data_IF_841505517572
#
_entry.id   IF_841505517572
#
_cell.length_a   1.000
_cell.length_b   1.000
_cell.length_c   1.000
_cell.angle_alpha   90.00
_cell.angle_beta   90.00
_cell.angle_gamma   90.00
#
_symmetry.space_group_name_H-M   'P 1'
#
loop_
_entity.id
_entity.type
_entity.pdbx_description
1 polymer ?
#
# COMPACT_ATOMS: atom_id res chain seq x y z
N UNK A 1 15.61 26.62 6.65
CA UNK A 1 15.76 25.91 5.17
C UNK A 1 14.80 24.89 5.02
N UNK A 2 13.66 25.91 4.21
CA UNK A 2 12.19 25.43 3.44
C UNK A 2 12.49 24.46 2.17
N UNK A 3 12.15 23.13 2.59
CA UNK A 3 12.19 22.32 1.32
C UNK A 3 11.06 22.46 0.55
N UNK A 4 10.97 23.24 -0.72
CA UNK A 4 9.67 23.25 -2.00
C UNK A 4 9.11 22.15 -2.52
N UNK A 5 8.14 21.91 -2.26
CA UNK A 5 7.40 21.18 -3.29
C UNK A 5 7.30 21.02 -4.21
N UNK A 6 7.90 20.83 -5.47
CA UNK A 6 7.06 20.57 -7.40
C UNK A 6 6.14 19.99 -7.24
N UNK A 7 5.14 20.42 -7.70
CA UNK A 7 3.70 20.53 -8.36
C UNK A 7 3.64 20.48 -9.51
N UNK A 8 3.38 19.16 -10.04
CA UNK A 8 3.33 19.01 -12.04
C UNK A 8 2.16 18.76 -11.57
N UNK A 9 1.23 19.47 -12.79
CA UNK A 9 -0.05 19.27 -13.19
C UNK A 9 -0.68 18.43 -14.26
N UNK A 10 -1.37 17.52 -13.74
CA UNK A 10 -2.61 17.03 -14.84
C UNK A 10 -2.41 17.15 -16.50
N UNK A 11 -2.70 16.22 -17.18
CA UNK A 11 -3.52 15.68 -18.49
C UNK A 11 -4.71 15.10 -18.18
N UNK A 12 -5.83 15.77 -18.40
CA UNK A 12 -7.05 15.10 -17.89
C UNK A 12 -7.46 14.49 -19.86
N UNK A 13 -8.07 13.50 -19.79
CA UNK A 13 -9.37 12.84 -20.13
C UNK A 13 -9.51 11.37 -20.21
N UNK A 14 -10.23 10.70 -19.60
CA UNK A 14 -11.56 9.90 -19.77
C UNK A 14 -12.19 9.68 -18.47
N UNK A 15 -13.43 9.53 -18.36
CA UNK A 15 -14.43 9.83 -18.10
C UNK A 15 -14.70 8.44 -16.62
N UNK A 16 -15.33 8.44 -15.45
CA UNK A 16 -15.32 7.50 -15.07
C UNK A 16 -14.19 6.67 -14.20
N UNK A 17 -13.41 7.12 -13.28
CA UNK A 17 -12.47 6.32 -12.62
C UNK A 17 -13.34 6.32 -11.08
N UNK A 18 -14.39 5.25 -11.08
CA UNK A 18 -14.55 4.99 -9.62
C UNK A 18 -12.61 4.29 -9.28
N UNK A 19 -12.40 4.71 -7.75
CA UNK A 19 -11.20 4.44 -7.21
C UNK A 19 -11.10 2.84 -6.69
N UNK A 20 -11.39 1.90 -8.03
CA UNK A 20 -11.50 0.27 -7.66
C UNK A 20 -9.86 0.34 -6.79
N UNK A 21 -10.21 -0.59 -6.14
CA UNK A 21 -8.36 -1.48 -5.29
C UNK A 21 -7.78 -2.17 -6.42
N UNK A 22 -8.06 -2.42 -7.77
CA UNK A 22 -7.43 -2.96 -8.63
C UNK A 22 -6.11 -2.42 -8.80
N UNK A 23 -6.03 -0.99 -9.03
CA UNK A 23 -4.67 -0.68 -9.34
C UNK A 23 -3.70 -0.59 -8.40
N UNK A 24 -4.32 -1.29 -6.98
CA UNK A 24 -2.74 -1.54 -6.57
C UNK A 24 -2.61 -2.98 -5.83
N UNK A 25 -2.92 -3.95 -7.18
CA UNK A 25 -3.23 -5.32 -7.46
C UNK A 25 -2.03 -5.35 -8.23
N UNK A 26 -1.80 -4.41 -9.30
CA UNK A 26 -0.61 -4.71 -10.74
C UNK A 26 0.65 -4.46 -9.91
N UNK A 27 1.71 -5.19 -9.77
CA UNK A 27 2.50 -5.56 -10.13
C UNK A 27 3.28 -7.05 -10.11
N UNK A 28 3.13 -7.59 -11.37
CA UNK A 28 3.27 -8.96 -11.46
C UNK A 28 4.51 -9.70 -10.87
N UNK A 29 4.06 -10.49 -9.34
CA UNK A 29 5.09 -11.59 -9.29
C UNK A 29 4.60 -12.65 -8.78
N UNK A 30 3.32 -12.68 -9.53
CA UNK A 30 2.40 -14.13 -10.19
C UNK A 30 4.00 -14.90 -11.05
N UNK A 31 4.32 -15.78 -10.66
CA UNK A 31 5.40 -17.10 -11.10
C UNK A 31 4.82 -17.84 -12.13
N UNK A 32 3.68 -17.24 -13.41
CA UNK A 32 3.42 -17.80 -14.50
C UNK A 32 4.17 -17.61 -15.60
N UNK A 33 4.53 -18.71 -16.27
CA UNK A 33 5.81 -18.81 -17.48
C UNK A 33 5.19 -18.16 -18.51
N UNK A 34 6.10 -16.78 -18.21
CA UNK A 34 6.52 -16.34 -19.43
C UNK A 34 8.06 -16.11 -19.70
N UNK A 35 8.70 -16.93 -20.32
CA UNK A 35 10.32 -16.41 -20.79
C UNK A 35 9.85 -15.61 -22.01
N UNK A 36 10.27 -14.37 -21.49
CA UNK A 36 10.88 -12.85 -22.43
C UNK A 36 11.37 -13.09 -23.10
N UNK A 37 12.13 -12.87 -24.34
CA UNK A 37 13.14 -13.44 -25.00
C UNK A 37 14.03 -11.84 -24.51
N UNK A 38 15.13 -12.13 -23.95
CA UNK A 38 15.70 -10.67 -23.83
C UNK A 38 15.96 -9.87 -25.23
N UNK A 39 15.29 -8.92 -25.20
CA UNK A 39 15.28 -8.04 -26.51
C UNK A 39 16.63 -7.16 -26.33
N UNK A 40 17.72 -7.53 -26.80
CA UNK A 40 18.76 -7.02 -27.28
C UNK A 40 18.59 -5.41 -28.14
N UNK A 41 17.90 -4.53 -27.45
CA UNK A 41 17.99 -3.25 -27.80
C UNK A 41 18.66 -2.66 -28.53
N UNK A 42 18.97 -3.20 -30.03
CA UNK A 42 19.84 -2.20 -31.08
C UNK A 42 19.17 -1.20 -31.20
N UNK A 43 20.06 0.14 -30.58
CA UNK A 43 19.15 1.84 -30.71
C UNK A 43 19.47 1.75 -32.20
N UNK A 44 18.16 2.41 -33.08
CA UNK A 44 18.40 2.39 -34.60
C UNK A 44 18.96 4.48 -34.13
N UNK A 45 20.45 4.41 -34.45
CA UNK A 45 20.50 6.15 -34.28
C UNK A 45 19.83 7.19 -35.36
N UNK A 46 19.10 7.55 -34.29
CA UNK A 46 17.94 8.64 -34.72
C UNK A 46 18.99 9.46 -35.74
N UNK A 47 18.62 10.35 -36.91
CA UNK A 47 19.49 10.85 -37.58
C UNK A 47 19.84 12.14 -37.17
N UNK A 48 21.25 12.83 -37.05
CA UNK A 48 21.39 13.91 -36.43
C UNK A 48 20.72 15.19 -36.64
N UNK A 49 20.58 16.25 -35.82
CA UNK A 49 20.11 17.61 -36.27
C UNK A 49 20.34 18.15 -37.21
N UNK A 50 21.37 17.77 -38.10
CA UNK A 50 21.82 18.55 -39.59
C UNK A 50 21.38 18.22 -40.28
N UNK A 51 20.35 17.35 -40.62
CA UNK A 51 19.27 16.94 -41.93
C UNK A 51 18.49 18.44 -42.53
N UNK A 52 18.63 18.62 -43.50
CA UNK A 52 17.50 19.55 -43.72
C UNK A 52 16.11 18.97 -43.59
N UNK A 53 15.88 17.46 -43.82
CA UNK A 53 14.83 17.30 -43.43
C UNK A 53 14.09 17.35 -42.52
N UNK A 54 14.93 17.86 -41.19
CA UNK A 54 14.57 17.70 -39.94
C UNK A 54 14.78 18.95 -39.50
N UNK A 55 15.45 20.19 -40.40
CA UNK A 55 14.79 21.66 -40.06
C UNK A 55 13.37 21.87 -40.82
N UNK A 56 12.93 21.44 -42.02
CA UNK A 56 11.72 21.81 -42.21
C UNK A 56 10.59 21.08 -41.39
N UNK A 57 10.84 19.20 -40.80
CA UNK A 57 9.91 18.82 -40.05
C UNK A 57 9.97 19.37 -38.70
N UNK A 58 10.65 20.22 -38.04
CA UNK A 58 10.72 20.89 -37.03
C UNK A 58 9.93 22.16 -37.45
N UNK A 59 10.30 23.12 -38.08
CA UNK A 59 9.03 24.37 -38.52
C UNK A 59 7.58 24.06 -39.09
N UNK A 60 7.48 22.99 -39.61
CA UNK A 60 6.31 22.50 -39.33
C UNK A 60 5.68 21.96 -38.60
N UNK A 61 6.06 21.36 -37.47
CA UNK A 61 5.79 20.99 -36.34
C UNK A 61 5.17 22.12 -35.42
N UNK A 62 5.83 22.96 -35.16
CA UNK A 62 6.11 24.27 -34.56
C UNK A 62 4.63 24.92 -35.26
N UNK A 63 4.70 25.43 -36.38
CA UNK A 63 3.97 26.04 -36.85
C UNK A 63 2.28 24.99 -37.28
N UNK A 64 1.90 23.81 -37.05
CA UNK A 64 1.11 23.13 -36.64
C UNK A 64 0.55 23.14 -35.21
N UNK A 65 2.07 22.63 -34.32
CA UNK A 65 1.18 23.35 -32.69
C UNK A 65 0.87 24.87 -32.39
N UNK A 66 1.09 25.76 -33.21
CA UNK A 66 0.76 27.21 -32.95
C UNK A 66 -0.47 27.20 -33.62
N UNK A 67 -0.83 26.92 -34.34
CA UNK A 67 -1.91 27.08 -35.33
C UNK A 67 -3.15 25.89 -34.25
N UNK A 68 -2.54 24.58 -33.74
CA UNK A 68 -3.71 24.30 -32.69
C UNK A 68 -3.90 25.19 -31.69
N UNK A 69 -2.81 26.10 -31.07
CA UNK A 69 -2.88 26.91 -29.76
C UNK A 69 -4.10 27.45 -30.24
N UNK A 70 -3.78 28.38 -31.08
CA UNK A 70 -5.16 29.62 -31.63
C UNK A 70 -6.59 29.16 -31.77
N UNK A 71 -6.24 27.76 -32.47
CA UNK A 71 -7.95 27.14 -32.32
C UNK A 71 -8.41 27.18 -31.26
N UNK A 72 -7.89 26.81 -29.91
CA UNK A 72 -7.97 26.26 -29.26
C UNK A 72 -8.79 27.35 -27.86
N UNK A 73 -7.73 28.79 -28.28
CA UNK A 73 -7.82 30.01 -27.51
C UNK A 73 -9.48 30.94 -28.72
N UNK A 74 -9.20 30.49 -29.25
CA UNK A 74 -10.74 31.35 -30.19
C UNK A 74 -12.23 30.09 -29.97
N UNK A 75 -12.20 29.19 -29.01
CA UNK A 75 -13.22 28.51 -29.20
C UNK A 75 -13.17 28.39 -27.47
N UNK A 76 -12.78 29.20 -26.59
CA UNK A 76 -12.70 29.36 -25.78
C UNK A 76 -13.85 30.80 -25.35
N UNK A 77 -14.79 31.08 -25.73
CA UNK A 77 -15.72 31.92 -25.79
C UNK A 77 -17.23 31.09 -25.43
N UNK A 78 -17.66 30.63 -24.53
CA UNK A 78 -18.93 30.71 -24.05
C UNK A 78 -19.10 30.18 -22.43
N UNK A 79 -19.22 31.34 -22.03
CA UNK A 79 -19.37 31.87 -20.66
C UNK A 79 -20.72 31.14 -20.09
N UNK A 80 -20.77 29.98 -19.72
CA UNK A 80 -22.01 29.15 -19.10
C UNK A 80 -22.23 29.61 -17.46
N UNK A 81 -23.10 30.66 -17.40
CA UNK A 81 -23.33 31.01 -15.99
C UNK A 81 -24.09 29.80 -14.66
N UNK A 82 -23.51 29.66 -14.07
CA UNK A 82 -23.91 28.99 -13.29
C UNK A 82 -25.12 30.05 -12.01
N UNK A 83 -26.08 29.57 -11.85
CA UNK A 83 -27.55 30.28 -11.21
C UNK A 83 -27.45 29.02 -10.12
N UNK A 84 -27.04 29.96 -8.93
CA UNK A 84 -27.83 29.82 -7.72
C UNK A 84 -28.87 29.05 -7.35
N UNK A 85 -29.27 28.45 -6.24
CA UNK A 85 -30.77 27.90 -5.51
C UNK A 85 -31.73 26.78 -5.98
N UNK A 86 -31.11 25.65 -4.57
CA UNK A 86 -32.36 25.45 -4.35
C UNK A 86 -32.20 24.35 -3.34
N UNK A 87 -33.32 24.31 -1.79
CA UNK A 87 -32.40 23.53 -1.18
C UNK A 87 -32.66 21.99 -0.54
N UNK A 88 -31.86 21.39 -0.35
CA UNK A 88 -31.67 19.97 0.34
C UNK A 88 -31.75 19.51 1.65
N UNK A 89 -32.99 19.17 2.18
CA UNK A 89 -33.48 18.36 3.30
C UNK A 89 -32.76 18.21 3.98
N UNK A 90 -33.37 18.06 5.35
CA UNK A 90 -32.70 18.10 6.44
C UNK A 90 -32.98 16.18 6.41
N UNK A 91 -32.08 15.40 5.95
CA UNK A 91 -31.92 14.03 6.38
C UNK A 91 -31.23 13.73 7.96
N UNK A 92 -32.16 12.79 8.84
CA UNK A 92 -32.04 12.75 10.15
C UNK A 92 -30.25 12.16 10.15
N UNK A 93 -29.82 12.79 11.02
CA UNK A 93 -28.25 12.17 11.26
C UNK A 93 -27.55 10.88 11.33
N UNK A 94 -27.61 10.12 10.16
CA UNK A 94 -27.01 8.91 10.83
C UNK A 94 -25.88 9.21 11.52
N UNK A 95 -25.67 8.77 12.65
CA UNK A 95 -24.43 8.92 13.82
C UNK A 95 -22.79 8.82 12.98
N UNK A 96 -22.48 9.55 12.93
CA UNK A 96 -20.85 9.09 12.20
C UNK A 96 -19.73 7.97 12.89
N UNK A 97 -20.15 7.48 11.69
CA UNK A 97 -19.38 5.59 12.07
C UNK A 97 -18.29 6.02 12.83
N UNK A 98 -16.99 7.12 12.72
CA UNK A 98 -15.94 7.61 13.33
C UNK A 98 -16.37 8.13 14.52
N UNK A 99 -17.88 8.32 15.39
CA UNK A 99 -18.02 9.28 15.84
C UNK A 99 -16.94 8.11 17.50
N UNK A 100 -15.74 9.44 17.78
CA UNK A 100 -15.14 8.21 18.94
C UNK A 100 -13.71 7.62 18.38
N UNK A 101 -13.47 7.53 17.40
CA UNK A 101 -12.30 7.14 16.73
C UNK A 101 -11.67 7.72 16.06
N UNK A 102 -9.50 7.38 16.69
CA UNK A 102 -9.75 6.19 16.89
C UNK A 102 -10.25 6.12 18.60
N UNK A 103 -10.67 4.50 18.72
CA UNK A 103 -11.20 4.70 20.06
C UNK A 103 -10.01 5.19 21.61
N UNK A 104 -10.90 5.66 22.16
CA UNK A 104 -9.87 6.10 23.51
C UNK A 104 -8.95 4.81 24.02
N UNK A 105 -9.35 3.81 24.15
CA UNK A 105 -8.72 2.29 23.50
C UNK A 105 -7.73 2.39 22.94
N UNK A 106 -7.66 2.71 22.15
CA UNK A 106 -6.71 2.68 20.65
C UNK A 106 -5.34 3.81 20.79
N UNK A 107 -5.81 5.02 21.99
CA UNK A 107 -4.71 6.36 21.75
C UNK A 107 -3.79 5.23 23.16
N UNK A 108 -2.50 5.56 22.98
CA UNK A 108 -1.21 5.85 23.97
C UNK A 108 -1.43 5.92 25.21
N UNK A 109 -2.31 5.71 25.96
CA UNK A 109 -2.63 5.57 26.97
C UNK A 109 -2.30 4.36 27.71
N UNK A 110 -1.89 4.43 28.65
CA UNK A 110 -0.92 3.52 29.63
C UNK A 110 -2.57 2.62 29.94
N UNK A 111 -3.20 3.29 30.58
CA UNK A 111 -4.46 2.20 30.92
C UNK A 111 -5.09 1.28 30.23
N UNK A 112 -4.87 1.42 28.09
CA UNK A 112 -5.33 1.30 27.56
C UNK A 112 -4.45 -0.03 26.82
N UNK A 113 -3.23 -0.15 26.90
CA UNK A 113 -2.57 -1.17 26.84
C UNK A 113 -2.83 -2.55 27.33
N UNK A 114 -2.50 -3.55 26.82
CA UNK A 114 -2.18 -4.96 26.96
C UNK A 114 -0.81 -5.23 27.50
N UNK A 115 -0.60 -5.92 28.41
CA UNK A 115 0.69 -6.42 28.58
C UNK A 115 0.46 -7.70 27.54
N UNK A 116 1.97 -7.69 27.16
CA UNK A 116 2.27 -9.05 26.22
C UNK A 116 3.92 -9.36 26.23
N UNK A 117 4.40 -9.98 26.25
CA UNK A 117 5.62 -10.82 26.59
C UNK A 117 6.01 -11.28 24.83
N UNK A 118 7.30 -11.42 24.45
CA UNK A 118 7.40 -11.88 22.94
C UNK A 118 7.65 -13.58 22.92
N UNK A 119 7.23 -14.19 22.13
CA UNK A 119 7.60 -15.60 22.20
C UNK A 119 7.99 -16.22 21.06
N UNK A 120 8.91 -17.16 21.09
CA UNK A 120 9.26 -17.54 19.97
C UNK A 120 8.63 -18.68 19.17
N UNK A 121 7.91 -17.71 18.11
CA UNK A 121 7.38 -19.17 17.33
C UNK A 121 7.71 -19.41 15.82
N UNK A 122 8.12 -20.62 16.17
CA UNK A 122 8.93 -21.09 14.78
C UNK A 122 8.64 -21.71 13.56
N UNK A 123 7.18 -21.52 13.57
CA UNK A 123 5.98 -21.56 11.95
C UNK A 123 6.42 -20.38 11.86
N UNK A 124 6.61 -19.29 12.07
CA UNK A 124 6.73 -17.95 12.11
C UNK A 124 8.72 -17.46 11.33
N UNK A 125 9.18 -18.02 11.84
CA UNK A 125 10.50 -18.64 11.29
C UNK A 125 11.26 -19.04 10.57
N UNK A 126 9.99 -19.18 9.08
CA UNK A 126 10.47 -20.28 8.17
C UNK A 126 10.03 -19.48 6.67
N UNK A 127 10.90 -19.74 5.68
CA UNK A 127 10.72 -19.66 4.20
C UNK A 127 9.90 -20.67 3.47
N UNK A 128 10.03 -22.30 4.16
CA UNK A 128 9.19 -23.03 3.62
C UNK A 128 7.41 -22.95 3.41
N UNK A 129 7.57 -22.96 1.95
CA UNK A 129 6.51 -23.33 1.68
C UNK A 129 5.28 -23.64 1.82
N UNK A 130 5.70 -24.64 2.86
CA UNK A 130 4.56 -25.51 3.35
C UNK A 130 3.83 -24.77 4.39
N UNK A 131 4.43 -23.50 4.76
CA UNK A 131 4.05 -22.45 6.08
C UNK A 131 3.47 -21.03 5.42
N UNK A 132 2.93 -21.15 4.58
CA UNK A 132 2.22 -20.11 3.58
C UNK A 132 1.17 -19.81 4.17
N UNK A 133 0.72 -20.75 4.15
CA UNK A 133 -0.96 -20.66 4.54
C UNK A 133 -0.71 -19.53 5.88
N UNK A 134 -0.35 -19.31 6.68
CA UNK A 134 -0.06 -18.52 8.04
C UNK A 134 -0.14 -17.04 7.38
N UNK A 135 0.29 -16.59 6.20
CA UNK A 135 0.71 -15.39 5.44
C UNK A 135 -0.50 -14.97 4.91
N UNK A 136 -0.92 -15.92 4.41
CA UNK A 136 -1.86 -15.89 2.97
C UNK A 136 -3.02 -14.73 3.04
N UNK A 137 -3.82 -14.85 4.49
CA UNK A 137 -4.61 -13.66 4.67
C UNK A 137 -3.95 -11.82 4.75
N UNK A 138 -2.19 -12.02 5.13
CA UNK A 138 -1.69 -10.61 4.95
C UNK A 138 -0.95 -10.35 3.37
N UNK A 139 -1.21 -11.00 2.30
CA UNK A 139 -1.10 -11.03 1.00
C UNK A 139 -1.91 -10.37 0.28
N UNK A 140 -3.53 -10.66 0.74
CA UNK A 140 -3.97 -9.33 0.20
C UNK A 140 -4.30 -8.18 -0.03
N UNK A 141 -3.60 -7.32 -0.93
CA UNK A 141 -3.91 -5.29 -0.60
C UNK A 141 -5.70 -5.06 -0.05
N UNK A 142 -6.57 -5.95 -0.26
CA UNK A 142 -7.96 -5.87 -0.01
C UNK A 142 -7.77 -5.71 1.88
N UNK A 143 -7.05 -6.81 2.47
CA UNK A 143 -6.89 -7.10 3.86
C UNK A 143 -6.81 -5.71 4.70
N UNK A 144 -8.02 -4.90 5.53
CA UNK A 144 -7.77 -4.23 6.62
C UNK A 144 -8.09 -2.88 5.49
N UNK A 145 -8.62 -3.20 4.04
CA UNK A 145 -9.11 -1.74 3.69
C UNK A 145 -10.47 -1.81 3.98
N UNK A 146 -11.08 -0.30 4.51
CA UNK A 146 -12.35 -0.56 5.19
C UNK A 146 -13.28 0.75 4.34
N UNK A 147 -14.46 0.78 3.78
CA UNK A 147 -14.83 1.59 3.41
C UNK A 147 -15.88 2.57 4.46
N UNK A 148 -15.69 3.64 4.49
CA UNK A 148 -16.66 4.56 5.49
C UNK A 148 -17.47 5.47 5.22
N UNK A 149 -18.90 5.19 5.28
CA UNK A 149 -19.79 6.51 5.17
C UNK A 149 -19.18 8.03 5.55
N UNK A 150 -19.51 8.66 4.93
CA UNK A 150 -19.00 10.19 4.66
C UNK A 150 -20.86 10.83 5.57
N UNK A 151 -21.90 10.39 5.90
CA UNK A 151 -22.67 11.36 6.04
C UNK A 151 -23.08 11.90 5.16
N UNK A 152 -22.96 11.98 4.06
CA UNK A 152 -23.64 12.87 3.23
C UNK A 152 -23.80 11.24 2.07
N UNK A 153 -23.96 10.15 1.78
CA UNK A 153 -24.40 9.25 1.01
C UNK A 153 -23.16 8.68 -0.03
N UNK A 154 -22.18 9.44 0.47
CA UNK A 154 -20.46 8.48 -0.30
C UNK A 154 -20.08 7.94 1.07
N UNK A 155 -19.10 6.65 0.55
CA UNK A 155 -17.95 6.15 1.14
C UNK A 155 -16.65 6.78 0.74
N UNK A 156 -15.89 6.41 1.88
CA UNK A 156 -14.45 6.40 1.42
C UNK A 156 -13.54 5.74 2.00
N UNK A 157 -12.88 4.57 1.54
CA UNK A 157 -11.83 3.95 1.48
C UNK A 157 -10.56 4.47 2.02
N UNK A 158 -10.29 3.58 3.23
CA UNK A 158 -9.08 3.72 3.94
C UNK A 158 -8.20 2.46 4.20
N UNK A 159 -7.15 2.26 4.72
CA UNK A 159 -6.18 0.84 4.71
C UNK A 159 -5.71 0.88 6.38
N UNK A 160 -6.14 0.41 7.02
CA UNK A 160 -5.69 0.48 8.55
C UNK A 160 -4.51 -0.30 8.35
N UNK A 161 -3.89 0.99 9.16
CA UNK A 161 -2.25 0.64 9.06
C UNK A 161 -1.48 -0.73 9.71
N UNK A 162 -2.15 -0.95 10.77
CA UNK A 162 -1.30 -2.29 11.59
C UNK A 162 -1.83 -3.92 10.24
N UNK A 163 -3.05 -3.05 9.32
CA UNK A 163 -2.38 -4.85 8.21
C UNK A 163 -1.79 -4.17 7.16
N UNK A 164 -1.61 -3.26 7.03
CA UNK A 164 -0.66 -2.78 5.84
C UNK A 164 0.62 -2.91 6.08
N UNK A 165 1.06 -2.73 7.21
CA UNK A 165 2.46 -3.36 8.10
C UNK A 165 2.46 -4.75 7.82
N UNK A 166 1.59 -5.55 8.18
CA UNK A 166 1.17 -7.15 7.93
C UNK A 166 1.58 -7.47 6.49
N UNK A 167 0.67 -7.39 5.87
CA UNK A 167 1.69 -6.83 4.47
C UNK A 167 2.60 -6.38 3.85
N UNK A 168 3.18 -5.55 4.10
CA UNK A 168 4.50 -5.47 3.63
C UNK A 168 5.48 -6.88 4.70
N UNK A 169 5.06 -6.65 5.74
CA UNK A 169 6.52 -7.96 5.84
C UNK A 169 6.02 -9.13 5.53
N UNK A 170 4.24 -9.45 4.60
CA UNK A 170 3.98 -11.21 4.48
C UNK A 170 5.10 -10.55 2.91
N UNK A 171 4.87 -9.62 2.13
CA UNK A 171 5.78 -9.60 0.82
C UNK A 171 6.74 -9.88 1.07
N UNK A 172 7.98 -8.77 2.05
CA UNK A 172 9.47 -9.36 2.16
C UNK A 172 9.40 -10.39 2.66
N UNK A 173 8.47 -11.37 3.21
CA UNK A 173 8.85 -13.00 3.16
C UNK A 173 8.76 -13.66 2.17
N UNK A 174 7.65 -13.27 1.02
CA UNK A 174 7.61 -13.92 -0.45
C UNK A 174 8.71 -13.09 -1.38
N UNK A 175 9.31 -12.19 -1.46
CA UNK A 175 10.55 -11.82 -2.11
C UNK A 175 11.54 -12.72 -1.72
N UNK A 176 12.03 -12.54 -0.27
CA UNK A 176 13.17 -13.51 0.21
C UNK A 176 13.03 -15.11 -0.23
N UNK A 177 11.52 -15.57 -0.49
CA UNK A 177 11.06 -17.08 -1.26
C UNK A 177 11.68 -17.29 -2.38
N UNK A 178 11.14 -16.00 -3.19
CA UNK A 178 12.22 -16.26 -3.75
C UNK A 178 13.34 -15.99 -4.74
N UNK A 179 13.89 -14.70 -3.96
CA UNK A 179 15.70 -14.92 -3.73
C UNK A 179 16.75 -16.34 -3.43
N UNK A 180 15.79 -17.11 -2.86
CA UNK A 180 16.30 -18.47 -2.24
C UNK A 180 16.07 -19.50 -3.56
N UNK A 181 14.62 -18.97 -4.44
CA UNK A 181 14.86 -19.92 -5.37
C UNK A 181 15.69 -19.77 -7.09
N UNK A 182 16.37 -18.23 -6.63
CA UNK A 182 17.05 -17.48 -8.13
C UNK A 182 16.74 -17.08 -8.50
N UNK A 183 15.60 -16.45 -8.00
CA UNK A 183 15.29 -14.83 -9.18
C UNK A 183 15.69 -13.86 -8.62
N UNK A 184 16.38 -12.91 -9.52
CA UNK A 184 16.96 -11.70 -9.52
C UNK A 184 15.41 -11.06 -8.87
N UNK A 185 15.18 -10.29 -7.60
CA UNK A 185 14.79 -9.27 -7.14
C UNK A 185 15.03 -7.68 -7.39
N UNK A 186 15.92 -7.74 -7.99
CA UNK A 186 16.49 -6.61 -8.33
C UNK A 186 17.09 -5.56 -7.06
N UNK A 187 17.90 -4.39 -7.30
CA UNK A 187 18.71 -3.47 -6.12
C UNK A 187 17.82 -2.66 -5.84
N UNK A 188 16.85 -2.03 -6.19
CA UNK A 188 15.83 -0.47 -5.60
C UNK A 188 14.64 -0.35 -6.45
N UNK A 189 14.17 0.78 -5.77
CA UNK A 189 12.52 1.00 -6.44
C UNK A 189 12.55 1.06 -7.78
N UNK A 190 13.76 1.42 -8.61
CA UNK A 190 13.87 1.81 -9.80
C UNK A 190 13.85 0.05 -10.63
N UNK A 191 14.12 -1.12 -9.68
CA UNK A 191 13.94 -2.43 -10.54
C UNK A 191 12.67 -3.08 -10.09
N UNK A 192 12.11 -2.62 -8.90
CA UNK A 192 10.52 -3.30 -8.29
C UNK A 192 10.33 -1.62 -7.23
N UNK A 193 8.84 -1.35 -7.43
CA UNK A 193 8.65 -0.71 -7.30
C UNK A 193 8.08 -1.12 -5.74
N UNK A 194 7.41 -1.96 -5.30
CA UNK A 194 7.15 -2.86 -3.87
C UNK A 194 7.68 -3.39 -3.12
N UNK A 195 9.15 -4.29 -2.68
CA UNK A 195 9.33 -4.39 -1.92
C UNK A 195 10.43 -3.34 -1.24
N UNK A 196 11.12 -2.41 -2.68
CA UNK A 196 11.65 -1.14 -1.24
C UNK A 196 11.05 -0.54 -0.88
N UNK A 197 9.74 -0.49 -1.57
CA UNK A 197 8.34 0.60 -0.87
C UNK A 197 7.77 0.36 1.06
N UNK A 198 8.15 -1.63 0.98
CA UNK A 198 7.64 -1.72 2.24
C UNK A 198 9.05 -1.88 2.90
N UNK A 199 9.90 -1.95 2.90
CA UNK A 199 10.93 -1.97 3.64
C UNK A 199 11.21 -0.39 3.99
N UNK A 200 10.97 0.69 3.37
CA UNK A 200 10.81 2.13 3.95
C UNK A 200 9.37 2.20 4.57
N UNK A 201 8.33 1.56 4.30
CA UNK A 201 7.08 2.04 5.23
C UNK A 201 7.32 1.06 6.58
N UNK A 202 7.87 -0.08 6.33
CA UNK A 202 8.15 -0.60 7.64
C UNK A 202 9.46 0.19 8.97
N UNK A 203 10.25 0.85 7.80
CA UNK A 203 11.05 1.15 8.77
C UNK A 203 10.71 2.62 9.23
N UNK A 204 9.91 3.22 8.62
CA UNK A 204 9.04 4.37 9.25
C UNK A 204 8.14 4.31 9.97
N UNK A 205 7.17 3.24 9.91
CA UNK A 205 6.96 2.76 11.12
C UNK A 205 7.47 2.25 12.21
N UNK A 206 8.64 1.74 12.40
CA UNK A 206 8.90 0.95 13.64
C UNK A 206 9.20 2.51 14.05
N UNK A 207 10.35 3.24 13.46
CA UNK A 207 10.84 4.71 14.24
C UNK A 207 9.43 5.98 14.61
N UNK A 208 8.33 5.62 14.38
CA UNK A 208 7.04 6.34 14.48
C UNK A 208 6.87 6.10 15.84
N UNK A 209 6.57 4.36 15.54
CA UNK A 209 6.65 3.98 17.66
C UNK A 209 7.57 4.11 18.50
N UNK A 210 8.81 4.52 18.01
CA UNK A 210 10.03 4.61 18.69
C UNK A 210 9.91 3.64 20.20
N UNK A 211 9.89 2.41 20.28
CA UNK A 211 10.08 1.58 21.42
C UNK A 211 11.18 1.64 22.32
N UNK A 212 11.42 2.31 23.10
CA UNK A 212 12.70 2.46 24.21
C UNK A 212 12.50 1.59 24.95
N UNK A 213 12.16 0.40 25.18
CA UNK A 213 12.18 -0.70 26.19
C UNK A 213 13.92 -1.83 25.51
N UNK A 214 15.00 -1.41 26.81
CA UNK A 214 16.09 -1.99 26.94
C UNK A 214 16.17 -3.65 27.20
N UNK A 215 15.95 -4.21 25.80
CA UNK A 215 16.49 -5.79 25.77
C UNK A 215 17.36 -6.51 26.61
N UNK A 216 17.19 -7.61 27.45
CA UNK A 216 17.92 -8.63 27.95
C UNK A 216 18.18 -9.40 27.25
N UNK A 217 19.93 -9.81 28.00
CA UNK A 217 20.49 -11.09 27.46
C UNK A 217 19.87 -12.33 27.91
N UNK A 218 19.11 -13.02 26.73
CA UNK A 218 18.08 -14.49 27.17
C UNK A 218 19.52 -15.66 26.89
N UNK A 219 19.22 -16.71 27.05
CA UNK A 219 19.90 -17.86 26.73
C UNK A 219 18.27 -18.88 25.98
N UNK A 220 18.57 -18.63 24.58
CA UNK A 220 17.76 -19.74 23.64
C UNK A 220 18.44 -20.92 23.11
N UNK A 221 17.51 -21.78 22.99
CA UNK A 221 18.18 -23.45 22.59
C UNK A 221 19.02 -22.60 21.00
N UNK A 222 20.19 -23.22 20.66
CA UNK A 222 20.65 -23.00 19.63
C UNK A 222 19.98 -24.00 17.92
N UNK A 223 20.58 -23.38 17.18
CA UNK A 223 19.48 -23.84 15.88
C UNK A 223 19.97 -25.47 15.46
N UNK A 224 20.56 -25.78 16.46
CA UNK A 224 20.81 -27.38 16.44
C UNK A 224 20.44 -27.89 18.02
N UNK A 225 19.64 -29.02 17.56
CA UNK A 225 19.15 -29.83 18.62
C UNK A 225 20.18 -30.74 19.45
N UNK A 226 21.46 -30.14 19.90
CA UNK A 226 22.63 -30.72 20.90
C UNK A 226 22.61 -30.00 22.10
N UNK A 227 21.55 -29.60 22.71
CA UNK A 227 21.65 -29.16 24.28
C UNK A 227 22.33 -27.65 24.15
N UNK A 228 22.72 -27.09 23.41
CA UNK A 228 24.06 -26.02 23.62
C UNK A 228 22.85 -24.64 23.44
N UNK A 229 22.93 -23.89 24.47
CA UNK A 229 22.35 -22.45 24.62
C UNK A 229 23.08 -21.66 24.03
N UNK A 230 22.32 -20.66 23.10
CA UNK A 230 23.27 -19.76 22.66
C UNK A 230 22.40 -18.05 23.67
N UNK A 231 23.48 -17.09 23.60
CA UNK A 231 22.95 -15.75 24.19
C UNK A 231 22.37 -15.00 22.75
N UNK A 232 21.67 -14.49 23.30
CA UNK A 232 20.78 -13.84 22.05
C UNK A 232 20.34 -12.32 23.05
N UNK A 233 19.68 -11.44 21.99
CA UNK A 233 19.01 -10.48 22.58
C UNK A 233 17.71 -10.15 21.82
N UNK A 234 16.52 -10.45 21.86
CA UNK A 234 15.22 -10.84 21.75
C UNK A 234 14.17 -10.39 21.70
N UNK A 235 14.25 -9.28 23.06
CA UNK A 235 12.81 -9.25 23.69
C UNK A 235 12.11 -10.01 24.50
N UNK A 236 12.32 -11.05 24.30
CA UNK A 236 11.58 -12.53 25.24
C UNK A 236 11.41 -12.50 26.66
N UNK A 237 12.15 -11.05 27.37
CA UNK A 237 12.66 -11.55 28.52
C UNK A 237 11.74 -10.25 29.25
N UNK A 238 11.27 -9.33 28.80
CA UNK A 238 11.01 -8.13 28.73
C UNK A 238 9.48 -7.99 28.80
N UNK A 239 8.66 -7.56 29.71
CA UNK A 239 7.47 -7.14 29.83
C UNK A 239 7.00 -6.22 28.36
N UNK A 240 6.19 -6.13 27.53
CA UNK A 240 5.73 -5.00 26.94
C UNK A 240 4.09 -4.59 27.14
N UNK A 241 4.12 -2.66 26.29
CA UNK A 241 2.68 -2.60 26.61
C UNK A 241 2.39 -2.24 25.38
N UNK A 242 1.29 -2.95 24.80
CA UNK A 242 0.93 -2.89 23.48
C UNK A 242 -0.12 -2.39 23.06
N UNK A 243 -0.67 -1.94 21.93
CA UNK A 243 -1.70 -2.08 21.36
C UNK A 243 -2.57 -3.22 21.69
N UNK A 244 -4.21 -3.73 21.73
CA UNK A 244 -5.20 -4.41 21.80
C UNK A 244 -5.43 -4.30 19.96
N UNK A 245 -5.02 -5.39 19.46
CA UNK A 245 -5.21 -5.51 17.64
C UNK A 245 -6.84 -5.81 17.32
N UNK A 246 -7.48 -6.25 18.17
CA UNK A 246 -8.89 -7.12 18.32
C UNK A 246 -10.13 -5.66 17.86
N UNK A 247 -9.90 -4.94 18.12
CA UNK A 247 -10.69 -3.68 18.04
C UNK A 247 -10.76 -3.28 16.17
N UNK A 248 -9.35 -3.29 15.90
CA UNK A 248 -9.14 -3.25 14.49
C UNK A 248 -9.10 -4.42 13.51
N UNK A 249 -9.58 -5.63 13.97
CA UNK A 249 -10.42 -7.08 13.35
C UNK A 249 -11.52 -6.67 13.53
N UNK A 250 -11.92 -5.98 14.39
CA UNK A 250 -13.70 -5.69 14.46
C UNK A 250 -14.04 -4.90 13.38
N UNK A 251 -13.12 -3.65 13.43
CA UNK A 251 -13.34 -2.42 12.43
C UNK A 251 -12.95 -3.27 10.95
N UNK A 252 -12.09 -4.12 10.78
CA UNK A 252 -12.40 -5.11 9.03
C UNK A 252 -13.65 -5.84 8.94
N UNK A 253 -14.07 -6.39 9.98
CA UNK A 253 -15.07 -7.42 9.88
C UNK A 253 -16.32 -6.27 9.60
N UNK A 254 -16.57 -5.15 10.24
CA UNK A 254 -17.31 -4.53 10.05
C UNK A 254 -17.97 -4.15 8.62
N UNK A 255 -16.58 -3.35 8.47
CA UNK A 255 -16.28 -1.95 7.47
C UNK A 255 -15.71 -2.56 6.28
N UNK A 256 -14.70 -3.79 5.74
CA UNK A 256 -13.64 -4.26 4.95
C UNK A 256 -14.90 -4.83 4.02
N UNK A 257 -14.43 -5.64 2.98
CA UNK A 257 -14.20 -5.82 1.32
C UNK A 257 -15.51 -6.90 1.89
N UNK A 258 -15.62 -7.53 2.84
CA UNK A 258 -17.18 -8.88 3.11
C UNK A 258 -18.41 -8.26 3.80
N UNK A 259 -17.89 -6.81 4.27
CA UNK A 259 -18.98 -6.16 4.50
C UNK A 259 -20.11 -5.51 4.11
N UNK A 260 -21.74 -5.65 4.95
CA UNK A 260 -22.53 -4.33 4.33
C UNK A 260 -22.02 -2.88 3.65
N UNK A 261 -20.59 -2.58 4.02
CA UNK A 261 -20.29 -1.73 3.59
C UNK A 261 -19.01 -1.65 1.85
N UNK A 262 -18.84 -3.11 2.04
CA UNK A 262 -17.90 -3.98 0.79
C UNK A 262 -18.65 -4.05 -0.31
N UNK A 263 -18.39 -4.48 -1.69
CA UNK A 263 -17.76 -4.01 -2.99
C UNK A 263 -19.49 -5.06 -3.21
N UNK A 264 -20.48 -4.52 -3.53
CA UNK A 264 -21.61 -5.55 -3.30
C UNK A 264 -21.05 -6.74 -4.18
N UNK A 265 -20.35 -6.94 -5.14
CA UNK A 265 -20.39 -8.32 -6.09
C UNK A 265 -19.06 -8.77 -6.28
N UNK A 266 -17.71 -8.81 -5.46
CA UNK A 266 -17.03 -9.62 -5.06
C UNK A 266 -16.76 -10.40 -4.03
N UNK A 267 -17.60 -12.01 -4.10
CA UNK A 267 -17.82 -12.82 -2.85
C UNK A 267 -16.20 -13.24 -2.51
N UNK A 268 -15.30 -12.22 -1.58
CA UNK A 268 -14.07 -12.38 -1.21
C UNK A 268 -14.27 -13.73 0.06
N UNK A 269 -14.02 -14.93 -0.13
CA UNK A 269 -13.91 -16.40 0.85
C UNK A 269 -13.01 -15.83 2.08
N UNK A 270 -13.71 -15.17 3.32
CA UNK A 270 -13.15 -15.31 4.38
C UNK A 270 -12.25 -16.83 5.13
N UNK A 271 -10.89 -16.90 4.80
CA UNK A 271 -10.59 -18.06 5.14
C UNK A 271 -10.93 -18.43 6.51
N UNK A 272 -11.28 -19.83 6.66
CA UNK A 272 -12.11 -19.85 8.11
C UNK A 272 -10.10 -19.77 9.28
N UNK A 273 -10.52 -18.65 9.64
CA UNK A 273 -9.93 -18.14 11.32
C UNK A 273 -10.12 -18.96 12.21
N UNK A 274 -9.19 -19.67 13.09
CA UNK A 274 -9.12 -20.26 14.57
C UNK A 274 -8.94 -19.27 15.27
#
# INVERSE_FOLDING_TARGET
MSFVEEKDISSEHDNERSSSSEDLEDCPLTGEENVFPLRRRRWLAWPTSNSPFWKFYSIFMTAFSLLLLVTTIHSSTSSSKCSEDEPHSSHPHSPNPLEGYPHAVDSWKKSNLIEHRFFRDLRYMSLDPNTDYLWKEHLFMATGNIQLPDGKGNTTLKGIAMFHQMHCLAKMRMVMQLAKKGVDIGTDWRDDAHWPHCFDYLRESIMCNADPTLESVSLQPGPLDNGKFVKVIDGGSELRYCRDTRPLYELERRYGPNSQYGFANDKFEVAPGK
#
